data_IF_316386719894
#
_entry.id   IF_316386719894
#
_cell.length_a   1.000
_cell.length_b   1.000
_cell.length_c   1.000
_cell.angle_alpha   90.00
_cell.angle_beta   90.00
_cell.angle_gamma   90.00
#
_symmetry.space_group_name_H-M   'P 1'
#
loop_
_entity.id
_entity.type
_entity.pdbx_description
1 polymer ?
#
# COMPACT_ATOMS: atom_id res chain seq x y z
N UNK A 1 -8.53 26.41 -0.01
CA UNK A 1 -7.00 26.02 -0.45
C UNK A 1 -6.03 26.07 0.91
N UNK A 2 -6.38 27.33 1.87
CA UNK A 2 -5.42 27.58 2.57
C UNK A 2 -5.57 26.95 4.01
N UNK A 3 -6.94 27.02 4.25
CA UNK A 3 -6.82 26.58 5.53
C UNK A 3 -6.31 24.81 6.28
N UNK A 4 -6.44 24.63 5.39
CA UNK A 4 -6.29 22.93 5.29
C UNK A 4 -4.98 21.87 5.30
N UNK A 5 -3.86 23.65 4.72
CA UNK A 5 -2.46 23.35 5.08
C UNK A 5 -1.71 24.02 6.40
N UNK A 6 -2.46 24.38 7.21
CA UNK A 6 -2.03 25.06 8.55
C UNK A 6 -1.74 23.57 9.70
N UNK A 7 -2.40 22.77 9.61
CA UNK A 7 -2.06 21.52 10.50
C UNK A 7 -0.76 20.49 10.17
N UNK A 8 -1.16 20.73 8.68
CA UNK A 8 -0.02 19.53 8.26
C UNK A 8 1.86 20.69 7.99
N UNK A 9 1.70 22.17 7.83
CA UNK A 9 3.01 22.91 8.23
C UNK A 9 3.14 22.92 9.37
N UNK A 10 2.17 22.96 10.64
CA UNK A 10 2.52 22.43 11.63
C UNK A 10 3.22 21.42 12.33
N UNK A 11 2.97 19.93 12.10
CA UNK A 11 3.56 18.97 11.96
C UNK A 11 4.56 18.61 11.70
N UNK A 12 5.09 19.54 10.08
CA UNK A 12 5.82 19.53 9.68
C UNK A 12 7.16 20.00 10.06
N UNK A 13 6.69 21.38 10.22
CA UNK A 13 7.52 22.77 11.21
C UNK A 13 7.89 21.95 12.19
N UNK A 14 7.05 20.92 13.28
CA UNK A 14 6.70 20.74 14.26
C UNK A 14 8.70 19.51 13.82
N UNK A 15 8.35 18.31 13.34
CA UNK A 15 9.12 17.44 12.76
C UNK A 15 10.28 17.89 12.28
N UNK A 16 10.58 19.29 11.67
CA UNK A 16 11.77 20.03 11.36
C UNK A 16 12.16 20.53 12.07
N UNK A 17 11.46 20.92 12.92
CA UNK A 17 12.26 21.74 14.23
C UNK A 17 12.88 20.70 16.22
N UNK A 18 12.51 19.56 15.41
CA UNK A 18 12.85 18.42 16.14
C UNK A 18 14.44 17.87 15.56
N UNK A 19 14.21 18.16 13.78
CA UNK A 19 15.86 17.55 13.37
C UNK A 19 17.09 18.80 13.37
N UNK A 20 16.63 19.78 14.12
CA UNK A 20 17.52 20.86 14.30
C UNK A 20 17.98 21.02 15.19
N UNK A 21 19.23 20.38 16.38
CA UNK A 21 20.08 20.60 17.23
C UNK A 21 19.55 22.30 17.82
N UNK A 22 18.32 22.74 18.17
CA UNK A 22 18.02 24.03 19.21
C UNK A 22 19.35 24.02 20.58
N UNK A 23 19.95 25.32 20.39
CA UNK A 23 21.25 25.81 21.57
C UNK A 23 20.57 25.07 22.80
N UNK A 24 21.63 24.74 23.84
CA UNK A 24 21.30 24.24 24.92
C UNK A 24 20.99 25.77 25.76
N UNK A 25 19.34 25.52 26.08
CA UNK A 25 18.61 25.63 27.53
C UNK A 25 19.38 24.69 28.38
N UNK A 26 19.64 25.43 29.45
CA UNK A 26 20.48 24.36 30.60
C UNK A 26 18.92 24.77 32.01
N UNK A 27 17.73 23.26 31.60
CA UNK A 27 17.10 23.07 32.85
C UNK A 27 16.32 22.44 32.56
N UNK A 28 15.99 20.84 33.18
CA UNK A 28 15.28 19.70 33.05
C UNK A 28 14.03 19.64 31.88
N UNK A 29 14.92 18.13 31.80
CA UNK A 29 14.84 17.19 30.83
C UNK A 29 13.27 16.90 31.19
N UNK A 30 12.55 16.74 30.05
CA UNK A 30 11.30 16.18 28.93
C UNK A 30 12.06 15.69 27.48
N UNK A 31 13.63 15.06 27.55
CA UNK A 31 13.75 14.57 26.05
C UNK A 31 12.84 12.91 26.16
N UNK A 32 11.68 12.75 26.50
CA UNK A 32 11.31 11.59 26.57
C UNK A 32 11.46 10.87 24.75
N UNK A 33 12.64 10.42 24.74
CA UNK A 33 13.37 9.13 23.95
C UNK A 33 12.04 8.20 23.99
N UNK A 34 11.27 8.16 22.65
CA UNK A 34 10.39 7.03 22.46
C UNK A 34 11.46 6.05 22.72
N UNK A 35 11.31 5.11 23.40
CA UNK A 35 12.32 3.92 23.51
C UNK A 35 12.06 3.06 21.89
N UNK A 36 13.33 2.27 21.93
CA UNK A 36 12.82 1.49 20.41
C UNK A 36 11.99 0.48 20.51
N UNK A 37 11.48 -0.14 21.87
CA UNK A 37 10.57 -1.11 21.64
C UNK A 37 9.19 -0.06 21.53
N UNK A 38 9.07 0.80 21.95
CA UNK A 38 7.78 1.48 21.82
C UNK A 38 7.55 1.83 20.04
N UNK A 39 8.71 2.25 19.68
CA UNK A 39 8.81 2.64 18.11
C UNK A 39 8.45 1.30 17.48
N UNK A 40 9.39 -0.12 18.13
CA UNK A 40 8.60 -1.18 16.93
C UNK A 40 7.63 -1.73 17.38
N UNK A 41 6.99 -1.49 18.36
CA UNK A 41 5.48 -1.91 19.10
C UNK A 41 4.56 -1.20 18.11
N UNK A 42 4.22 -0.06 18.28
CA UNK A 42 3.78 0.85 17.06
C UNK A 42 3.48 0.60 15.91
N UNK A 43 5.16 0.27 15.20
CA UNK A 43 5.02 -0.04 13.60
C UNK A 43 4.31 -1.78 13.12
N UNK A 44 4.74 -2.56 14.26
CA UNK A 44 4.05 -3.77 14.53
C UNK A 44 2.26 -3.39 13.96
N UNK A 45 2.00 -2.65 15.36
CA UNK A 45 0.24 -2.24 15.67
C UNK A 45 -0.16 -1.74 14.25
N UNK A 46 0.63 -1.16 13.54
CA UNK A 46 0.52 -0.29 12.31
C UNK A 46 0.03 -0.93 11.29
N UNK A 47 1.14 -1.92 11.00
CA UNK A 47 1.33 -2.80 9.90
C UNK A 47 0.08 -4.26 10.11
N UNK A 48 -0.34 -4.29 11.28
CA UNK A 48 -1.20 -5.85 11.51
C UNK A 48 -2.85 -4.48 10.98
N UNK A 49 -2.88 -3.44 11.71
CA UNK A 49 -4.56 -2.52 11.06
C UNK A 49 -4.16 -3.04 9.43
N UNK A 50 -3.12 -2.58 9.01
CA UNK A 50 -3.04 -2.15 7.51
C UNK A 50 -3.37 -3.90 6.38
N UNK A 51 -3.05 -4.72 7.43
CA UNK A 51 -2.97 -6.31 7.54
C UNK A 51 -4.46 -6.49 7.10
N UNK A 52 -5.11 -5.45 7.97
CA UNK A 52 -6.57 -6.47 8.20
C UNK A 52 -7.26 -5.40 7.61
N UNK A 53 -7.20 -4.13 6.68
CA UNK A 53 -7.69 -3.53 6.17
C UNK A 53 -7.80 -3.66 4.78
N UNK A 54 -6.54 -4.17 4.27
CA UNK A 54 -5.96 -4.75 2.68
C UNK A 54 -7.32 -6.14 2.56
N UNK A 55 -7.25 -6.67 3.80
CA UNK A 55 -7.70 -8.08 4.03
C UNK A 55 -9.23 -7.90 3.62
N UNK A 56 -9.70 -7.32 4.21
CA UNK A 56 -11.08 -6.85 4.36
C UNK A 56 -11.40 -6.22 2.72
N UNK A 57 -10.48 -5.26 2.48
CA UNK A 57 -11.18 -4.88 1.21
C UNK A 57 -10.91 -5.60 -0.25
N UNK A 58 -9.87 -6.35 -0.34
CA UNK A 58 -9.66 -7.99 -0.71
C UNK A 58 -11.17 -8.66 -1.25
N UNK A 59 -11.42 -9.11 -0.20
CA UNK A 59 -12.83 -9.91 0.18
C UNK A 59 -13.73 -9.14 -0.01
N UNK A 60 -13.68 -7.91 0.17
CA UNK A 60 -14.62 -6.77 -0.87
C UNK A 60 -15.07 -7.17 -1.78
N UNK A 61 -13.85 -7.35 -2.73
CA UNK A 61 -13.70 -7.20 -4.33
C UNK A 61 -14.31 -8.29 -4.62
N UNK A 62 -14.06 -9.70 -3.66
CA UNK A 62 -14.16 -11.16 -4.03
C UNK A 62 -15.34 -11.18 -4.02
N UNK A 63 -16.02 -10.30 -3.32
CA UNK A 63 -17.77 -11.07 -2.99
C UNK A 63 -18.28 -11.53 -3.79
N UNK A 64 -18.25 -11.47 -5.17
CA UNK A 64 -19.03 -11.97 -6.25
C UNK A 64 -18.59 -13.14 -6.69
N UNK A 65 -17.60 -13.62 -6.15
CA UNK A 65 -16.77 -15.03 -6.42
C UNK A 65 -16.34 -16.09 -5.61
N UNK A 66 -16.03 -17.22 -5.73
CA UNK A 66 -15.99 -18.54 -4.86
C UNK A 66 -14.74 -17.84 -3.69
N UNK A 67 -14.21 -17.09 -3.87
CA UNK A 67 -12.54 -16.84 -3.67
C UNK A 67 -12.71 -16.16 -2.19
N UNK A 68 -11.64 -16.29 -1.80
CA UNK A 68 -11.62 -15.71 -0.05
C UNK A 68 -9.91 -15.49 0.02
N UNK A 69 -9.15 -14.41 0.35
CA UNK A 69 -8.26 -14.32 0.87
C UNK A 69 -8.53 -14.16 2.60
N UNK A 70 -7.52 -14.88 3.49
CA UNK A 70 -7.54 -15.04 4.68
C UNK A 70 -6.00 -14.50 4.91
N UNK A 71 -4.75 -14.99 4.53
CA UNK A 71 -3.87 -14.06 4.60
C UNK A 71 -2.86 -13.77 3.52
N UNK A 72 -3.13 -12.01 3.54
CA UNK A 72 -1.81 -11.80 2.50
C UNK A 72 -0.57 -12.08 1.92
N UNK A 73 0.22 -12.56 2.88
CA UNK A 73 1.47 -13.03 3.13
C UNK A 73 1.66 -13.93 2.47
N UNK A 74 0.77 -15.50 2.21
CA UNK A 74 0.55 -16.61 2.08
C UNK A 74 -0.23 -16.49 0.30
N UNK A 75 -1.61 -16.53 0.72
CA UNK A 75 -2.69 -16.56 -0.55
C UNK A 75 -2.32 -15.48 -1.33
N UNK A 76 -1.26 -14.79 -1.47
CA UNK A 76 -1.31 -14.12 -3.09
C UNK A 76 0.41 -14.71 -3.68
N UNK A 77 0.59 -15.25 -2.83
CA UNK A 77 2.31 -15.63 -3.54
C UNK A 77 2.32 -16.83 -4.96
N UNK A 78 0.98 -17.18 -5.04
CA UNK A 78 0.96 -18.12 -6.39
C UNK A 78 0.57 -16.77 -7.45
N UNK A 79 0.21 -16.14 -7.51
CA UNK A 79 -0.09 -14.77 -8.43
C UNK A 79 -1.69 -15.44 -8.89
N UNK A 80 -2.51 -16.20 -8.37
CA UNK A 80 -3.72 -16.22 -9.05
C UNK A 80 -4.83 -15.49 -8.64
N UNK A 81 -4.36 -15.33 -7.40
CA UNK A 81 -5.64 -14.27 -6.54
C UNK A 81 -5.71 -12.69 -7.29
N UNK A 82 -3.96 -12.36 -7.08
CA UNK A 82 -3.47 -11.08 -7.83
C UNK A 82 -4.00 -10.80 -8.94
N UNK A 83 -3.83 -11.63 -9.66
CA UNK A 83 -4.56 -11.34 -11.51
C UNK A 83 -6.36 -11.49 -11.42
N UNK A 84 -6.43 -12.25 -10.65
CA UNK A 84 -7.86 -12.34 -10.21
C UNK A 84 -8.79 -10.78 -9.94
N UNK A 85 -8.41 -10.51 -8.95
CA UNK A 85 -8.47 -8.93 -7.93
C UNK A 85 -8.28 -7.70 -9.46
N UNK A 86 -7.25 -7.86 -9.96
CA UNK A 86 -6.61 -6.86 -11.54
C UNK A 86 -7.76 -7.04 -12.11
N UNK A 87 -8.17 -8.13 -12.41
CA UNK A 87 -9.31 -8.05 -13.59
C UNK A 87 -10.67 -7.46 -13.01
N UNK A 88 -10.74 -8.11 -11.99
CA UNK A 88 -12.49 -7.68 -11.18
C UNK A 88 -12.17 -5.91 -11.25
N UNK A 89 -10.74 -5.27 -11.05
CA UNK A 89 -10.49 -3.67 -11.34
C UNK A 89 -10.60 -3.50 -12.01
N UNK A 90 -9.99 -3.84 -13.34
CA UNK A 90 -10.29 -3.32 -14.48
C UNK A 90 -11.29 -3.49 -15.20
N UNK A 91 -11.75 -4.45 -14.88
CA UNK A 91 -13.39 -4.96 -15.63
C UNK A 91 -12.68 -5.50 -16.78
N UNK A 92 -11.56 -6.20 -17.25
CA UNK A 92 -11.31 -7.08 -18.57
C UNK A 92 -11.54 -8.56 -18.03
N UNK A 93 -12.01 -9.35 -18.90
CA UNK A 93 -12.04 -10.49 -18.81
C UNK A 93 -10.70 -11.63 -18.32
N UNK A 94 -10.32 -11.76 -17.90
CA UNK A 94 -9.34 -13.15 -17.61
C UNK A 94 -7.80 -13.16 -17.91
N UNK A 95 -6.81 -11.99 -17.17
CA UNK A 95 -5.56 -12.96 -17.12
C UNK A 95 -5.87 -14.22 -16.50
N UNK A 96 -5.81 -15.05 -17.80
CA UNK A 96 -5.87 -16.53 -17.54
C UNK A 96 -4.80 -17.13 -16.71
N UNK A 97 -4.67 -17.47 -15.17
CA UNK A 97 -3.54 -18.02 -14.35
C UNK A 97 -3.04 -19.28 -15.04
N UNK A 98 -1.35 -19.45 -14.60
CA UNK A 98 -0.84 -20.80 -14.96
C UNK A 98 -1.34 -21.57 -14.26
N UNK A 99 -2.02 -22.89 -15.07
CA UNK A 99 -2.69 -24.27 -14.05
C UNK A 99 -1.96 -24.63 -12.86
N UNK A 100 -0.60 -24.76 -13.55
CA UNK A 100 0.39 -25.47 -12.53
C UNK A 100 0.81 -24.46 -11.51
N UNK A 101 1.58 -25.54 -10.65
CA UNK A 101 1.84 -24.86 -8.81
C UNK A 101 3.45 -24.56 -8.71
N UNK A 102 4.17 -24.83 -9.85
CA UNK A 102 5.62 -24.43 -9.52
C UNK A 102 6.15 -23.16 -9.41
N UNK A 103 7.04 -23.05 -8.51
CA UNK A 103 7.49 -21.86 -8.11
C UNK A 103 7.85 -20.85 -9.56
N UNK A 104 8.09 -21.17 -10.59
CA UNK A 104 8.28 -20.92 -12.37
C UNK A 104 7.27 -20.34 -12.35
N UNK A 105 5.71 -20.69 -12.70
CA UNK A 105 4.46 -20.80 -12.79
C UNK A 105 3.72 -19.58 -11.60
N UNK A 106 4.40 -19.19 -10.56
CA UNK A 106 3.91 -18.76 -9.67
C UNK A 106 4.55 -17.16 -9.96
N UNK A 107 5.93 -17.36 -10.22
CA UNK A 107 6.35 -16.25 -11.08
C UNK A 107 6.03 -15.69 -11.76
N UNK A 108 5.37 -16.36 -13.11
CA UNK A 108 5.35 -16.22 -14.44
C UNK A 108 3.76 -15.22 -13.85
N UNK A 109 3.00 -16.10 -12.92
CA UNK A 109 1.23 -15.15 -12.59
C UNK A 109 1.96 -14.13 -12.67
N UNK A 110 2.73 -14.10 -11.20
CA UNK A 110 3.06 -12.87 -10.57
C UNK A 110 3.72 -11.47 -11.49
N UNK A 111 4.31 -11.93 -12.41
CA UNK A 111 4.99 -10.97 -13.83
C UNK A 111 3.87 -10.21 -14.41
N UNK A 112 2.73 -11.51 -15.18
CA UNK A 112 1.81 -11.07 -15.76
C UNK A 112 0.81 -9.93 -14.89
N UNK A 113 0.61 -9.87 -13.90
CA UNK A 113 -0.11 -9.04 -13.03
C UNK A 113 0.57 -8.10 -13.24
N UNK A 114 1.75 -7.82 -12.60
CA UNK A 114 2.58 -6.56 -12.32
C UNK A 114 2.58 -5.80 -13.58
N UNK A 115 2.86 -6.43 -14.99
CA UNK A 115 3.17 -5.69 -16.33
C UNK A 115 1.56 -5.38 -17.05
N UNK A 116 0.79 -6.15 -16.44
CA UNK A 116 -0.44 -5.27 -16.86
C UNK A 116 -0.42 -4.22 -16.10
N UNK A 117 -0.71 -4.30 -14.82
CA UNK A 117 -0.35 -2.91 -13.64
C UNK A 117 0.15 -1.80 -14.05
N UNK A 118 1.90 -2.29 -14.59
CA UNK A 118 2.62 -0.79 -15.07
C UNK A 118 2.40 -0.82 -16.23
N UNK A 119 1.58 -1.55 -17.19
CA UNK A 119 0.78 -0.68 -18.41
C UNK A 119 -0.35 -0.15 -18.42
N UNK A 120 -0.99 -0.32 -17.21
CA UNK A 120 -2.22 0.69 -16.31
C UNK A 120 -2.00 1.28 -16.11
N UNK A 121 -0.65 2.01 -15.34
CA UNK A 121 -0.42 3.09 -14.29
C UNK A 121 0.45 4.01 -15.44
N UNK A 122 0.87 3.29 -16.39
CA UNK A 122 2.19 4.44 -17.35
C UNK A 122 3.43 4.17 -16.86
N UNK A 123 3.87 3.79 -15.80
CA UNK A 123 5.51 3.94 -15.12
C UNK A 123 5.24 2.66 -14.35
N UNK A 124 7.03 1.76 -14.25
CA UNK A 124 7.22 0.96 -14.03
C UNK A 124 6.97 0.57 -12.44
N UNK A 125 7.07 -0.34 -12.54
CA UNK A 125 7.05 -1.02 -10.40
C UNK A 125 8.69 -1.76 -10.04
N UNK A 126 9.69 -0.59 -10.31
CA UNK A 126 10.76 -0.79 -10.49
C UNK A 126 11.75 -1.37 -8.91
N UNK A 127 10.19 -1.33 -8.01
CA UNK A 127 10.48 -1.70 -6.61
C UNK A 127 10.11 -2.26 -5.95
N UNK A 128 9.20 -3.71 -6.86
CA UNK A 128 8.45 -4.96 -6.61
C UNK A 128 8.98 -5.69 -7.37
N UNK A 129 9.47 -6.94 -6.83
CA UNK A 129 10.22 -7.95 -7.92
C UNK A 129 9.05 -8.91 -7.80
N UNK A 130 8.66 -9.87 -8.90
CA UNK A 130 7.87 -11.21 -8.91
C UNK A 130 8.39 -12.67 -7.69
N UNK A 131 9.40 -12.30 -7.25
CA UNK A 131 10.11 -13.28 -6.80
C UNK A 131 9.95 -12.75 -5.13
N UNK A 132 9.71 -11.53 -4.48
CA UNK A 132 9.66 -10.58 -3.43
C UNK A 132 8.41 -11.31 -3.28
N UNK A 133 7.17 -10.73 -3.20
CA UNK A 133 5.87 -11.75 -3.76
C UNK A 133 5.81 -13.13 -3.42
N UNK A 134 5.90 -14.01 -4.14
CA UNK A 134 6.62 -15.32 -4.31
C UNK A 134 6.78 -16.13 -3.03
N UNK A 135 8.16 -14.99 -2.60
CA UNK A 135 8.99 -15.63 -1.45
C UNK A 135 8.06 -15.05 -0.19
N UNK A 136 6.96 -14.40 -0.21
CA UNK A 136 6.25 -13.73 0.78
C UNK A 136 6.70 -12.79 1.62
N UNK A 137 7.38 -12.02 1.09
CA UNK A 137 7.71 -10.51 1.70
C UNK A 137 6.31 -9.56 2.07
N UNK A 138 6.03 -9.65 3.35
CA UNK A 138 5.07 -8.80 3.17
C UNK A 138 5.36 -7.20 3.48
N UNK A 139 6.22 -6.49 3.05
CA UNK A 139 6.14 -5.06 3.12
C UNK A 139 6.02 -4.85 1.45
N UNK A 140 6.49 -5.70 0.44
CA UNK A 140 6.37 -5.63 -0.76
C UNK A 140 4.97 -5.77 -1.30
N UNK A 141 4.42 -7.02 -0.84
CA UNK A 141 3.05 -7.35 -0.72
C UNK A 141 1.91 -6.09 -0.81
N UNK A 142 2.33 -5.73 0.75
CA UNK A 142 1.68 -4.62 1.24
C UNK A 142 1.76 -3.10 0.18
N UNK A 143 2.96 -3.48 -0.25
CA UNK A 143 3.19 -2.10 -1.53
C UNK A 143 2.29 -2.76 -2.73
N UNK A 144 2.62 -3.79 -3.30
CA UNK A 144 1.35 -4.38 -4.16
C UNK A 144 0.12 -3.70 -4.13
N UNK A 145 -0.58 -4.52 -3.03
CA UNK A 145 -2.11 -4.40 -2.96
C UNK A 145 -2.16 -2.29 -2.68
N UNK A 146 -1.43 -2.32 -2.08
CA UNK A 146 -1.67 -0.25 -2.14
C UNK A 146 -1.84 0.22 -3.54
N UNK A 147 -0.48 -0.11 -4.77
CA UNK A 147 -0.65 0.36 -5.81
C UNK A 147 -2.46 0.05 -6.18
N UNK A 148 -2.26 -1.19 -6.23
CA UNK A 148 -4.09 -2.09 -7.10
C UNK A 148 -4.90 -1.37 -6.66
N UNK A 149 -5.32 -0.75 -5.10
CA UNK A 149 -6.34 0.08 -4.24
C UNK A 149 -6.47 1.37 -4.72
N UNK A 150 -4.82 2.46 -4.85
CA UNK A 150 -4.87 3.64 -5.32
C UNK A 150 -5.08 3.65 -6.44
N UNK A 151 -3.90 3.49 -7.58
CA UNK A 151 -3.88 3.56 -8.66
C UNK A 151 -5.19 3.16 -9.68
N UNK A 152 -5.61 1.70 -9.64
CA UNK A 152 -6.61 1.20 -10.32
C UNK A 152 -8.19 2.08 -9.85
N UNK A 153 -8.24 2.53 -8.92
CA UNK A 153 -9.49 3.10 -8.42
C UNK A 153 -10.15 4.68 -8.71
N UNK A 154 -8.33 5.29 -9.22
CA UNK A 154 -8.48 6.89 -9.70
C UNK A 154 -8.59 6.89 -11.02
N UNK A 155 -8.47 5.82 -11.43
CA UNK A 155 -8.51 5.53 -13.47
C UNK A 155 -10.10 5.10 -13.23
N UNK A 156 -10.71 4.31 -12.65
CA UNK A 156 -11.67 3.79 -12.76
C UNK A 156 -12.50 5.35 -12.53
N UNK A 157 -12.41 6.34 -12.06
CA UNK A 157 -12.61 7.82 -11.67
C UNK A 157 -12.63 8.58 -12.19
N UNK A 158 -11.20 8.55 -13.35
CA UNK A 158 -10.90 10.12 -13.86
C UNK A 158 -11.28 9.91 -15.52
N UNK A 159 -12.15 8.31 -15.49
CA UNK A 159 -13.12 8.39 -16.37
C UNK A 159 -14.39 9.00 -16.39
N UNK A 160 -14.55 9.39 -14.97
CA UNK A 160 -15.94 9.98 -14.63
C UNK A 160 -15.08 11.35 -13.74
N UNK A 161 -14.67 12.39 -14.34
CA UNK A 161 -14.02 13.37 -13.40
C UNK A 161 -14.25 14.50 -12.51
N UNK A 162 -15.00 13.36 -11.28
CA UNK A 162 -15.50 14.46 -10.24
C UNK A 162 -14.63 13.50 -9.19
N UNK A 163 -13.94 12.69 -9.01
CA UNK A 163 -14.21 12.07 -7.17
C UNK A 163 -12.33 12.85 -6.50
N UNK A 164 -11.30 13.10 -7.60
CA UNK A 164 -10.05 13.21 -6.60
C UNK A 164 -10.18 14.84 -5.43
N UNK A 165 -11.19 14.99 -6.02
CA UNK A 165 -11.69 16.54 -5.07
C UNK A 165 -12.14 15.93 -4.03
N UNK A 166 -12.67 14.84 -3.35
CA UNK A 166 -13.51 14.28 -2.61
C UNK A 166 -12.68 13.29 -1.94
N UNK A 167 -11.77 13.03 -2.44
CA UNK A 167 -11.05 12.43 -1.06
C UNK A 167 -10.23 12.79 -0.18
N UNK A 168 -10.78 12.39 1.07
CA UNK A 168 -10.29 13.16 2.66
C UNK A 168 -9.23 13.20 2.40
N UNK A 169 -8.36 14.53 2.67
CA UNK A 169 -7.50 15.38 3.01
C UNK A 169 -6.55 13.93 3.75
N UNK A 170 -7.32 13.55 5.35
CA UNK A 170 -6.67 12.52 5.64
C UNK A 170 -6.27 11.48 5.17
N UNK A 171 -7.04 10.90 4.17
CA UNK A 171 -6.01 9.91 3.36
C UNK A 171 -5.17 9.84 2.36
N UNK A 172 -4.99 11.13 2.03
CA UNK A 172 -4.02 11.62 1.21
C UNK A 172 -2.53 11.90 1.69
N UNK A 173 -2.97 12.67 3.43
CA UNK A 173 -1.83 12.96 4.22
C UNK A 173 -1.29 11.52 4.69
N UNK A 174 -1.92 10.70 4.64
CA UNK A 174 -1.13 8.96 5.02
C UNK A 174 -0.66 8.29 3.97
N UNK A 175 -0.83 8.63 2.62
CA UNK A 175 -0.47 8.21 1.71
C UNK A 175 1.24 9.02 1.35
N UNK A 176 0.93 10.12 1.99
CA UNK A 176 2.27 10.64 1.75
C UNK A 176 3.52 10.33 3.09
N UNK A 177 3.15 10.60 3.96
CA UNK A 177 3.82 9.52 4.78
C UNK A 177 4.31 8.32 5.08
N UNK A 178 3.97 7.01 3.77
CA UNK A 178 4.70 6.02 3.61
C UNK A 178 5.93 6.26 2.67
N UNK A 179 5.63 7.62 1.83
CA UNK A 179 6.87 7.49 1.21
C UNK A 179 8.22 7.78 1.32
N UNK A 180 8.36 8.25 2.67
CA UNK A 180 9.59 9.50 3.21
C UNK A 180 10.12 9.03 4.62
N UNK A 181 9.47 7.49 4.86
CA UNK A 181 10.20 6.64 6.24
C UNK A 181 11.05 5.68 4.90
#
# INVERSE_FOLDING_TARGET
>A
MSKLLKPITKSFKVLNRLNHPREKDDNNNYETVMDEDTIRSLASNFEDAQKRTFTKWINVQLSQTNLKLDRIEDDLRDGKLLLKLLGILTGERALEPEKKSSRIHMIANVNKCLDVLELKIGEPLHNIGSADIVDGNLKLTLALIWVLILRLRIQKTINAEESINNMSPNVANLVLIFFIA
#
